data_IF_614436758791
#
_entry.id   IF_614436758791
#
_cell.length_a   1.000
_cell.length_b   1.000
_cell.length_c   1.000
_cell.angle_alpha   90.00
_cell.angle_beta   90.00
_cell.angle_gamma   90.00
#
_symmetry.space_group_name_H-M   'P 1'
#
loop_
_entity.id
_entity.type
_entity.pdbx_description
1 polymer ?
#
# COMPACT_ATOMS: atom_id res chain seq x y z
N UNK A 1 -75.69 -13.61 -38.33
CA UNK A 1 -75.35 -15.15 -39.16
C UNK A 1 -74.28 -14.75 -39.33
N UNK A 2 -72.83 -15.88 -38.74
CA UNK A 2 -71.75 -16.02 -40.27
C UNK A 2 -70.71 -15.35 -40.03
N UNK A 3 -69.60 -15.33 -38.37
CA UNK A 3 -68.29 -15.00 -38.31
C UNK A 3 -67.42 -15.80 -39.72
N UNK A 4 -66.36 -15.28 -39.93
CA UNK A 4 -65.35 -16.07 -40.92
C UNK A 4 -64.08 -16.18 -39.54
N UNK A 5 -63.52 -17.37 -39.78
CA UNK A 5 -62.28 -17.57 -38.76
C UNK A 5 -60.70 -16.88 -38.79
N UNK A 6 -60.14 -16.92 -37.73
CA UNK A 6 -59.25 -16.80 -37.33
C UNK A 6 -57.90 -17.75 -37.67
N UNK A 7 -56.89 -17.34 -38.45
CA UNK A 7 -55.73 -18.49 -38.52
C UNK A 7 -54.59 -17.60 -37.77
N UNK A 8 -53.65 -18.08 -37.26
CA UNK A 8 -52.47 -17.10 -36.56
C UNK A 8 -51.02 -17.64 -37.27
N UNK A 9 -50.56 -16.69 -38.14
CA UNK A 9 -49.04 -17.01 -38.52
C UNK A 9 -48.04 -17.29 -37.50
N UNK A 10 -47.74 -18.09 -37.09
CA UNK A 10 -46.58 -18.14 -35.79
C UNK A 10 -45.54 -17.84 -36.85
N UNK A 11 -44.42 -16.51 -36.04
CA UNK A 11 -42.73 -16.26 -36.60
C UNK A 11 -42.27 -16.29 -35.12
N UNK A 12 -41.80 -17.59 -35.45
CA UNK A 12 -40.32 -17.66 -34.23
C UNK A 12 -39.05 -16.64 -34.84
N UNK A 13 -38.58 -15.58 -34.16
CA UNK A 13 -37.71 -15.15 -34.32
C UNK A 13 -36.47 -15.96 -33.20
N UNK A 14 -35.92 -16.44 -33.91
CA UNK A 14 -34.33 -17.01 -33.34
C UNK A 14 -33.89 -15.63 -32.05
N UNK A 15 -34.02 -15.34 -31.22
CA UNK A 15 -33.16 -14.34 -30.56
C UNK A 15 -32.04 -15.37 -30.27
N UNK A 16 -30.89 -15.53 -30.29
CA UNK A 16 -29.64 -15.32 -30.28
C UNK A 16 -29.08 -15.15 -29.24
N UNK A 17 -28.97 -15.96 -28.12
CA UNK A 17 -28.28 -16.11 -26.51
C UNK A 17 -27.07 -15.66 -26.80
N UNK A 18 -26.40 -14.58 -26.73
CA UNK A 18 -25.42 -13.95 -26.29
C UNK A 18 -24.60 -14.69 -24.84
N UNK A 19 -24.27 -15.98 -24.78
CA UNK A 19 -23.54 -17.19 -24.09
C UNK A 19 -22.56 -15.67 -23.42
N UNK A 20 -22.62 -15.22 -22.39
CA UNK A 20 -21.36 -14.44 -21.74
C UNK A 20 -20.49 -15.29 -21.07
N UNK A 21 -19.42 -16.08 -21.81
CA UNK A 21 -18.46 -16.78 -21.29
C UNK A 21 -17.67 -15.78 -20.55
N UNK A 22 -18.10 -16.28 -18.64
CA UNK A 22 -17.36 -15.72 -17.97
C UNK A 22 -15.93 -15.44 -18.19
N UNK A 23 -14.98 -14.61 -18.08
CA UNK A 23 -13.76 -14.63 -18.11
C UNK A 23 -12.88 -15.92 -17.19
N UNK A 24 -12.24 -16.48 -17.95
CA UNK A 24 -11.92 -18.26 -17.50
C UNK A 24 -10.62 -17.27 -16.27
N UNK A 25 -10.13 -17.76 -15.07
CA UNK A 25 -8.76 -17.10 -14.73
C UNK A 25 -7.79 -17.81 -14.63
N UNK A 26 -7.41 -17.97 -16.13
CA UNK A 26 -5.91 -18.70 -16.59
C UNK A 26 -4.64 -17.16 -16.53
N UNK A 27 -4.79 -16.43 -16.13
CA UNK A 27 -3.57 -15.46 -16.88
C UNK A 27 -3.90 -14.36 -14.89
N UNK A 28 -4.14 -14.97 -14.29
CA UNK A 28 -3.29 -14.68 -13.13
C UNK A 28 -1.54 -15.00 -12.84
N UNK A 29 -0.20 -14.31 -12.95
CA UNK A 29 1.05 -14.03 -12.66
C UNK A 29 0.95 -14.45 -10.99
N UNK A 30 1.82 -15.78 -11.26
CA UNK A 30 2.06 -16.59 -10.15
C UNK A 30 2.69 -16.06 -8.97
N UNK A 31 3.08 -14.86 -8.87
CA UNK A 31 4.32 -13.92 -7.93
C UNK A 31 4.07 -12.61 -8.02
N UNK A 32 3.32 -11.94 -7.36
CA UNK A 32 3.21 -10.78 -7.79
C UNK A 32 4.03 -10.06 -7.40
N UNK A 33 5.46 -10.35 -7.07
CA UNK A 33 6.00 -9.15 -6.40
C UNK A 33 7.80 -9.69 -6.30
N UNK A 34 8.54 -9.30 -7.13
CA UNK A 34 9.79 -9.56 -7.22
C UNK A 34 10.43 -8.88 -5.65
N UNK A 35 10.55 -10.03 -4.84
CA UNK A 35 10.66 -9.82 -3.14
C UNK A 35 12.72 -9.80 -3.30
N UNK A 36 12.98 -9.14 -3.95
CA UNK A 36 14.78 -8.92 -4.08
C UNK A 36 14.85 -7.62 -3.54
N UNK A 37 16.51 -7.41 -3.04
CA UNK A 37 16.68 -6.41 -2.21
C UNK A 37 17.03 -5.27 -3.34
N UNK A 38 16.70 -5.39 -4.59
CA UNK A 38 16.87 -4.51 -5.49
C UNK A 38 15.38 -4.57 -6.85
N UNK A 39 15.41 -3.38 -6.61
CA UNK A 39 14.30 -2.65 -7.38
C UNK A 39 15.32 -2.25 -8.96
N UNK A 40 14.62 -2.50 -10.40
CA UNK A 40 15.43 -2.01 -11.59
C UNK A 40 15.26 -0.59 -11.35
N UNK A 41 13.93 0.47 -10.49
CA UNK A 41 14.07 1.86 -10.37
C UNK A 41 14.48 2.43 -9.41
N UNK A 42 15.53 1.74 -8.53
CA UNK A 42 16.41 2.09 -6.97
C UNK A 42 17.58 2.79 -7.74
N UNK A 43 17.92 3.61 -7.18
CA UNK A 43 19.76 4.06 -7.20
C UNK A 43 20.87 3.17 -6.78
N UNK A 44 21.77 2.90 -7.60
CA UNK A 44 23.08 1.94 -7.32
C UNK A 44 23.74 2.18 -5.68
N UNK A 45 23.45 1.34 -4.96
CA UNK A 45 23.67 1.25 -3.55
C UNK A 45 22.50 1.57 -2.40
N UNK A 46 21.29 1.79 -2.76
CA UNK A 46 20.53 1.81 -2.34
C UNK A 46 19.78 0.07 -1.77
N UNK A 47 19.45 0.35 -0.45
CA UNK A 47 18.97 -0.36 0.54
C UNK A 47 17.29 -0.68 0.28
N UNK A 48 16.99 -1.94 -0.02
CA UNK A 48 15.36 -1.71 -0.05
C UNK A 48 14.90 -2.90 0.58
N UNK A 49 14.15 -2.63 1.73
CA UNK A 49 12.74 -3.43 2.19
C UNK A 49 11.56 -3.54 2.25
N UNK A 50 10.53 -4.63 1.79
CA UNK A 50 9.25 -4.88 1.21
C UNK A 50 8.61 -5.08 3.08
N UNK A 51 7.68 -4.03 2.78
CA UNK A 51 6.59 -4.03 3.99
C UNK A 51 5.19 -4.25 3.75
N UNK A 52 4.03 -5.74 4.22
CA UNK A 52 2.95 -5.35 4.21
C UNK A 52 2.37 -4.91 5.24
N UNK A 53 1.35 -4.04 4.90
CA UNK A 53 0.23 -3.39 5.81
C UNK A 53 -0.95 -3.83 5.29
N UNK A 54 -1.73 -4.88 5.88
CA UNK A 54 -2.66 -5.89 6.30
C UNK A 54 -3.69 -5.56 6.74
N UNK A 55 -4.55 -5.51 6.18
CA UNK A 55 -6.57 -5.11 6.99
C UNK A 55 -6.70 -3.73 6.97
N UNK A 56 -6.16 -3.39 5.17
CA UNK A 56 -6.64 -2.17 4.76
C UNK A 56 -7.82 -1.41 5.37
N UNK A 57 -9.01 -2.80 4.67
CA UNK A 57 -10.54 -1.97 4.79
C UNK A 57 -10.77 -2.10 6.12
N UNK A 58 -10.45 -3.32 7.14
CA UNK A 58 -11.17 -2.64 8.77
C UNK A 58 -10.74 -1.39 9.19
N UNK A 59 -9.34 -0.75 8.83
CA UNK A 59 -8.89 0.53 9.41
C UNK A 59 -9.78 1.27 8.42
N UNK A 60 -10.04 1.28 7.41
CA UNK A 60 -10.77 2.13 6.54
C UNK A 60 -11.95 2.33 7.16
N UNK A 61 -12.92 1.16 7.68
CA UNK A 61 -14.36 1.01 8.09
C UNK A 61 -14.00 1.62 9.58
N UNK A 62 -13.56 1.07 10.04
CA UNK A 62 -12.93 2.16 11.22
C UNK A 62 -13.00 3.85 11.07
N UNK A 63 -12.70 4.12 10.35
CA UNK A 63 -12.91 5.71 10.34
C UNK A 63 -14.30 6.06 10.07
N UNK A 64 -14.79 5.37 9.12
CA UNK A 64 -16.02 5.51 8.51
C UNK A 64 -16.72 5.80 10.15
N UNK A 65 -17.11 4.40 10.97
CA UNK A 65 -17.90 4.69 12.38
C UNK A 65 -17.41 5.54 13.18
N UNK A 66 -16.96 5.61 13.64
CA UNK A 66 -16.66 7.33 14.61
C UNK A 66 -14.72 7.51 14.15
N UNK A 67 -13.87 6.87 13.92
CA UNK A 67 -12.50 7.24 14.36
C UNK A 67 -12.19 8.31 13.42
N UNK A 68 -11.11 9.26 14.39
CA UNK A 68 -10.73 10.18 13.44
C UNK A 68 -9.67 9.71 12.63
N UNK A 69 -8.82 8.99 13.60
CA UNK A 69 -6.99 8.23 12.49
C UNK A 69 -7.47 6.64 13.28
N UNK A 70 -6.38 6.07 12.29
CA UNK A 70 -6.04 4.84 12.21
C UNK A 70 -5.26 4.26 11.81
N UNK A 71 -4.04 3.32 12.60
CA UNK A 71 -2.75 3.04 12.33
C UNK A 71 -2.80 1.61 11.59
N UNK A 72 -1.97 1.77 10.53
CA UNK A 72 -1.48 0.29 10.50
C UNK A 72 -0.43 -0.20 10.74
N UNK A 73 0.38 -0.82 11.43
CA UNK A 73 1.87 -1.68 11.78
C UNK A 73 2.38 -2.85 10.91
N UNK A 74 3.49 -2.34 10.84
CA UNK A 74 4.48 -3.52 9.83
C UNK A 74 5.07 -4.08 11.16
N UNK A 75 5.87 -4.90 10.26
CA UNK A 75 6.53 -6.25 11.34
C UNK A 75 7.52 -5.43 11.10
N UNK A 76 8.66 -5.45 12.16
CA UNK A 76 10.19 -5.45 12.25
C UNK A 76 11.19 -5.85 11.35
N UNK A 77 11.55 -4.93 10.24
CA UNK A 77 12.50 -5.11 9.56
C UNK A 77 14.21 -4.53 9.50
N UNK A 78 15.09 -5.58 8.71
CA UNK A 78 16.07 -5.09 8.46
C UNK A 78 16.30 -4.26 7.53
N UNK A 79 16.76 -2.82 7.28
CA UNK A 79 16.82 -2.22 6.24
C UNK A 79 18.64 -1.39 6.23
N UNK A 80 19.72 -1.47 5.68
CA UNK A 80 20.70 -1.53 5.53
C UNK A 80 21.59 -1.49 6.87
N UNK A 81 21.05 -2.50 7.54
CA UNK A 81 21.55 -2.85 9.09
C UNK A 81 20.89 -2.18 9.97
N UNK A 82 20.48 -1.23 9.90
CA UNK A 82 18.80 -0.61 11.01
C UNK A 82 17.80 -1.58 11.22
N UNK A 83 17.60 -1.61 12.34
CA UNK A 83 16.00 -2.40 12.24
C UNK A 83 14.52 -1.28 12.35
N UNK A 84 13.78 -1.58 11.59
CA UNK A 84 12.77 -0.52 11.11
C UNK A 84 11.04 -1.18 11.07
N UNK A 85 10.26 -0.05 11.72
CA UNK A 85 9.06 -0.56 11.35
C UNK A 85 8.41 0.44 11.08
N UNK A 86 7.38 0.30 9.85
CA UNK A 86 6.51 1.17 8.51
C UNK A 86 5.43 1.30 9.58
N UNK A 87 5.11 2.31 9.92
CA UNK A 87 3.33 2.53 10.21
C UNK A 87 2.59 3.66 8.79
N UNK A 88 1.88 2.90 8.32
CA UNK A 88 0.82 3.84 7.86
C UNK A 88 -0.32 4.41 8.53
N UNK A 89 -0.64 5.40 8.95
CA UNK A 89 -1.34 6.32 9.43
C UNK A 89 -2.61 7.05 8.55
N UNK A 90 -3.81 6.69 8.84
CA UNK A 90 -4.93 7.11 7.98
C UNK A 90 -5.68 7.93 9.23
N UNK A 91 -6.03 9.49 8.27
CA UNK A 91 -6.53 10.39 9.23
C UNK A 91 -7.71 10.95 8.13
N UNK A 92 -9.17 10.68 8.65
CA UNK A 92 -10.16 11.12 8.09
C UNK A 92 -10.30 12.85 8.62
N UNK A 93 -10.44 13.67 8.02
CA UNK A 93 -10.24 15.17 7.94
C UNK A 93 -12.44 15.71 8.22
N UNK A 94 -12.05 16.71 8.93
CA UNK A 94 -13.91 17.46 8.69
C UNK A 94 -14.62 17.13 7.68
N UNK A 95 -14.27 16.74 6.35
CA UNK A 95 -14.88 16.45 5.27
C UNK A 95 -14.78 15.61 5.47
N UNK A 96 -14.90 14.37 5.59
CA UNK A 96 -14.42 12.87 5.57
C UNK A 96 -13.51 12.16 4.83
N UNK A 97 -12.80 13.70 4.33
CA UNK A 97 -11.92 13.14 3.30
C UNK A 97 -10.46 12.17 4.43
N UNK A 98 -10.08 11.23 3.76
CA UNK A 98 -8.67 10.44 4.33
C UNK A 98 -7.58 10.52 3.61
N UNK A 99 -6.32 10.96 4.34
CA UNK A 99 -5.37 10.81 3.82
C UNK A 99 -4.09 9.96 4.38
N UNK A 100 -3.68 9.03 3.99
CA UNK A 100 -2.79 8.56 4.51
C UNK A 100 -1.01 9.20 4.89
N UNK A 101 -0.31 8.57 5.78
CA UNK A 101 0.87 8.80 6.01
C UNK A 101 1.97 7.99 6.78
N UNK A 102 2.42 7.91 5.76
CA UNK A 102 3.82 6.60 6.53
C UNK A 102 4.87 7.51 7.12
N UNK A 103 5.20 6.60 8.36
CA UNK A 103 6.00 6.52 9.55
C UNK A 103 7.25 5.72 9.36
N UNK A 104 8.36 5.94 9.28
CA UNK A 104 9.17 4.96 9.42
C UNK A 104 10.13 5.19 11.00
N UNK A 105 9.71 4.21 11.66
CA UNK A 105 10.26 3.83 13.10
C UNK A 105 11.34 3.52 13.17
N UNK A 106 12.66 4.10 13.77
CA UNK A 106 13.73 3.30 13.99
C UNK A 106 13.39 2.22 15.57
N UNK A 107 13.80 1.33 15.39
CA UNK A 107 13.91 -0.12 16.51
C UNK A 107 15.34 -0.59 17.18
N UNK A 108 15.73 -0.35 18.36
CA UNK A 108 16.66 -1.23 19.06
C UNK A 108 17.03 -2.20 17.92
N UNK A 109 17.61 -2.54 17.34
CA UNK A 109 18.44 -3.91 16.55
C UNK A 109 19.98 -4.44 17.18
N UNK A 110 20.07 -5.58 16.46
CA UNK A 110 21.34 -6.46 16.77
C UNK A 110 22.37 -5.48 16.11
N UNK A 111 22.41 -4.59 15.35
CA UNK A 111 23.49 -4.22 14.69
C UNK A 111 23.64 -3.07 14.83
N UNK A 112 22.86 -2.39 15.82
CA UNK A 112 22.76 -1.32 16.01
C UNK A 112 24.44 -0.16 16.75
N UNK A 113 25.34 -1.04 16.63
CA UNK A 113 26.42 -1.12 17.57
C UNK A 113 27.68 -1.09 16.65
N UNK A 114 26.89 -1.22 15.48
CA UNK A 114 27.89 -1.17 14.15
C UNK A 114 27.44 0.34 13.34
N UNK A 115 26.46 0.57 13.54
CA UNK A 115 25.69 1.61 12.93
C UNK A 115 25.93 3.26 13.41
N UNK A 116 25.62 3.83 12.09
CA UNK A 116 26.03 5.49 12.49
C UNK A 116 25.12 6.15 13.21
N UNK A 117 25.03 6.66 14.09
CA UNK A 117 23.92 7.91 14.94
C UNK A 117 24.24 9.30 15.07
N UNK A 118 23.71 10.41 15.37
CA UNK A 118 22.26 9.56 15.44
C UNK A 118 22.19 9.05 13.62
N UNK A 119 20.90 8.97 13.27
CA UNK A 119 20.24 8.85 12.02
C UNK A 119 20.63 9.72 11.28
N UNK A 120 21.02 9.56 9.97
CA UNK A 120 20.80 10.74 9.11
C UNK A 120 20.92 10.37 7.20
N UNK A 121 20.05 8.79 7.12
CA UNK A 121 20.00 8.58 6.37
C UNK A 121 19.05 9.10 4.96
N UNK A 122 19.16 8.76 3.99
CA UNK A 122 17.61 9.35 3.01
C UNK A 122 16.83 8.12 3.23
N UNK A 123 15.23 8.64 2.95
CA UNK A 123 14.69 7.52 3.10
C UNK A 123 13.47 7.96 2.01
N UNK A 124 12.82 6.81 1.15
CA UNK A 124 12.11 7.23 0.13
C UNK A 124 11.33 6.33 0.71
N UNK A 125 9.70 5.97 0.78
CA UNK A 125 8.41 5.40 0.85
C UNK A 125 8.04 4.85 -0.32
N UNK A 126 8.26 3.68 -0.93
CA UNK A 126 7.63 3.39 -2.56
C UNK A 126 6.19 3.05 -2.29
N UNK A 127 4.67 3.01 -2.83
CA UNK A 127 3.96 2.79 -2.47
C UNK A 127 3.81 2.02 -4.29
N UNK A 128 3.54 0.27 -4.37
CA UNK A 128 3.92 -0.57 -5.35
C UNK A 128 3.23 -1.11 -5.87
N UNK A 129 3.00 -1.04 -7.19
CA UNK A 129 2.05 -1.15 -8.06
C UNK A 129 2.03 -2.67 -8.36
N UNK A 130 1.27 -3.42 -8.26
CA UNK A 130 1.36 -4.97 -8.87
C UNK A 130 1.86 -4.92 -10.54
N UNK A 131 1.15 -3.82 -11.18
CA UNK A 131 1.24 -4.20 -12.29
C UNK A 131 2.83 -4.04 -13.40
N UNK A 132 3.38 -3.17 -12.22
CA UNK A 132 5.07 -2.54 -12.79
C UNK A 132 5.33 -1.08 -11.79
N UNK A 133 6.84 -1.21 -11.99
CA UNK A 133 7.48 0.00 -11.57
C UNK A 133 6.75 1.28 -11.75
N UNK A 134 6.47 1.79 -13.39
CA UNK A 134 5.92 2.81 -13.51
C UNK A 134 4.81 3.16 -13.12
N UNK A 135 3.96 2.94 -12.47
CA UNK A 135 2.56 2.86 -11.62
C UNK A 135 3.03 3.58 -10.02
N UNK A 136 4.12 3.47 -9.72
CA UNK A 136 4.37 3.35 -8.40
C UNK A 136 4.53 5.08 -7.93
N UNK A 137 4.34 4.91 -6.84
CA UNK A 137 3.66 6.60 -6.01
C UNK A 137 5.41 6.27 -5.17
N UNK A 138 5.91 7.45 -5.06
CA UNK A 138 7.46 7.73 -4.28
C UNK A 138 6.89 9.04 -3.47
N UNK A 139 7.42 8.69 -2.12
CA UNK A 139 7.12 9.42 -1.23
C UNK A 139 8.20 10.25 -0.61
N UNK A 140 8.97 10.74 -0.74
CA UNK A 140 10.03 10.63 -0.33
C UNK A 140 9.84 11.40 1.67
N UNK A 141 10.71 10.98 2.21
CA UNK A 141 10.10 11.15 4.05
C UNK A 141 11.25 11.94 4.45
N UNK A 142 10.72 13.18 4.92
CA UNK A 142 11.77 14.22 5.30
C UNK A 142 12.43 13.71 6.45
N UNK A 143 13.82 14.26 6.66
CA UNK A 143 14.96 13.91 7.50
C UNK A 143 14.18 14.97 8.64
N UNK A 144 13.86 14.60 10.22
CA UNK A 144 13.98 15.14 10.94
C UNK A 144 15.42 16.06 11.45
N UNK A 145 15.41 16.96 12.32
CA UNK A 145 16.58 16.81 12.89
C UNK A 145 16.44 16.91 14.61
N UNK A 146 14.92 16.74 14.92
CA UNK A 146 14.58 16.23 16.40
C UNK A 146 15.24 15.22 16.78
N UNK A 147 15.96 15.59 17.80
CA UNK A 147 16.95 14.13 19.21
C UNK A 147 15.68 12.51 18.97
N UNK A 148 14.35 12.81 19.30
CA UNK A 148 13.69 12.06 19.69
C UNK A 148 13.24 11.06 18.44
N UNK A 149 14.10 11.56 17.16
CA UNK A 149 13.63 11.02 15.62
C UNK A 149 14.56 9.87 15.47
N UNK A 150 15.66 10.67 15.58
CA UNK A 150 17.04 10.24 14.59
C UNK A 150 17.96 9.59 16.34
N UNK A 151 17.80 9.97 17.37
CA UNK A 151 18.58 9.11 17.73
C UNK A 151 18.56 7.47 18.06
N UNK A 152 19.79 6.77 18.74
CA UNK A 152 19.96 5.64 18.89
C UNK A 152 18.54 5.23 19.80
N UNK A 153 17.13 4.27 18.75
CA UNK A 153 16.49 3.88 20.44
C UNK A 153 17.03 2.84 21.04
N UNK A 154 16.25 3.10 22.83
CA UNK A 154 15.94 2.18 23.48
C UNK A 154 16.31 0.76 23.64
N UNK A 155 16.13 -0.45 24.44
CA UNK A 155 15.70 -1.51 23.87
C UNK A 155 14.83 -1.66 24.46
N UNK A 156 13.67 -2.27 23.31
CA UNK A 156 12.09 -2.10 23.67
C UNK A 156 11.38 -1.00 23.02
N UNK A 157 12.18 -0.03 22.78
CA UNK A 157 11.64 1.16 22.07
C UNK A 157 11.45 1.26 20.63
N UNK A 158 10.70 2.19 20.04
CA UNK A 158 10.51 2.73 18.46
C UNK A 158 10.67 4.14 19.08
N UNK A 159 11.77 5.31 17.82
CA UNK A 159 11.66 6.37 17.94
C UNK A 159 10.17 6.89 17.82
N UNK A 160 9.92 7.68 17.70
CA UNK A 160 8.93 9.01 16.83
C UNK A 160 8.59 8.53 14.92
N UNK A 161 9.90 8.43 14.83
CA UNK A 161 10.02 7.91 13.37
C UNK A 161 9.99 9.22 12.28
N UNK A 162 10.33 9.12 11.04
CA UNK A 162 9.94 10.08 10.46
C UNK A 162 8.87 9.11 9.58
N UNK A 163 8.17 10.79 9.00
CA UNK A 163 6.47 10.81 8.54
C UNK A 163 7.11 11.52 6.81
N UNK A 164 6.59 10.75 6.06
CA UNK A 164 6.24 11.05 4.93
C UNK A 164 5.03 12.81 4.53
N UNK A 165 4.83 13.03 3.63
CA UNK A 165 3.79 14.05 3.26
C UNK A 165 2.40 13.17 3.22
N UNK A 166 0.86 13.53 3.45
CA UNK A 166 0.55 12.81 3.45
C UNK A 166 -0.19 12.64 1.94
N UNK A 167 -0.60 11.54 1.72
CA UNK A 167 -1.33 11.08 0.34
C UNK A 167 -3.13 11.04 0.40
N UNK A 168 -3.66 11.18 -0.34
CA UNK A 168 -5.04 11.02 -0.55
C UNK A 168 -5.38 9.75 -0.41
N UNK A 169 -6.41 8.90 0.38
CA UNK A 169 -6.39 7.24 0.14
C UNK A 169 -6.93 6.94 -1.57
N UNK A 170 -8.50 8.70 -2.05
CA UNK A 170 -8.54 8.09 -2.78
C UNK A 170 -7.58 8.04 -4.27
N UNK A 171 -6.66 8.60 -3.90
CA UNK A 171 -5.33 8.26 -4.89
C UNK A 171 -4.40 6.87 -5.14
N UNK A 172 -4.48 6.33 -4.17
CA UNK A 172 -4.30 5.38 -3.41
C UNK A 172 -5.35 4.06 -3.85
N UNK A 173 -6.45 4.66 -3.86
CA UNK A 173 -7.13 3.28 -4.12
C UNK A 173 -7.09 3.48 -5.94
N UNK A 174 -7.83 4.86 -6.47
CA UNK A 174 -8.01 5.11 -7.91
C UNK A 174 -6.43 4.47 -8.40
N UNK A 175 -5.21 4.42 -7.78
CA UNK A 175 -3.79 4.40 -8.45
C UNK A 175 -4.12 2.40 -8.75
N UNK A 176 -4.56 1.54 -8.12
CA UNK A 176 -4.86 0.25 -7.70
C UNK A 176 -3.56 -0.11 -7.10
N UNK A 177 -3.21 0.39 -5.41
CA UNK A 177 -1.91 0.08 -4.98
C UNK A 177 -2.48 -0.76 -4.00
N UNK A 178 -3.55 -0.79 -3.72
CA UNK A 178 -4.48 -1.91 -2.68
C UNK A 178 -4.93 -2.96 -3.20
N UNK A 179 -4.01 -4.30 -2.99
CA UNK A 179 -4.30 -5.74 -3.77
C UNK A 179 -4.61 -6.57 -2.59
N UNK A 180 -5.95 -7.45 -2.45
CA UNK A 180 -6.03 -8.33 -1.81
C UNK A 180 -6.15 -7.89 0.20
N UNK A 181 -6.24 -6.53 0.43
CA UNK A 181 -6.62 -6.36 1.42
C UNK A 181 -5.39 -5.77 1.95
N UNK A 182 -4.74 -5.65 1.21
CA UNK A 182 -2.90 -5.59 1.59
C UNK A 182 -2.53 -4.12 0.92
N UNK A 183 -1.84 -3.52 1.41
CA UNK A 183 -0.75 -2.63 0.77
C UNK A 183 0.73 -2.64 0.60
N UNK A 184 0.91 -2.84 -0.09
CA UNK A 184 2.75 -3.13 -0.63
C UNK A 184 3.38 -2.10 -0.25
N UNK A 185 4.39 -1.88 0.86
CA UNK A 185 5.75 -0.33 0.15
C UNK A 185 6.76 -0.92 0.77
N UNK A 186 7.37 -0.54 -0.71
CA UNK A 186 8.91 -0.68 -0.47
C UNK A 186 9.56 0.82 0.46
N UNK A 187 10.49 0.56 1.37
CA UNK A 187 11.25 1.52 2.02
C UNK A 187 12.55 1.68 0.74
N UNK A 188 13.39 2.46 0.71
CA UNK A 188 14.70 2.57 0.03
C UNK A 188 15.26 3.24 0.96
N UNK A 189 16.51 3.19 1.29
CA UNK A 189 17.65 3.86 1.99
C UNK A 189 18.72 3.93 1.47
N UNK A 190 19.21 5.54 1.52
CA UNK A 190 20.47 6.20 0.33
C UNK A 190 21.57 6.29 1.97
#
# INVERSE_FOLDING_TARGET
MSEPMIQPLAAEEESSGSQWESPTPKDRPSEPFPTGPHRSASQFGTFVTLFELRDVQAKLDSLIEDSAEATMDSEARNLGGYTVVLQCRLKKDDKGAISASFILCLRCGEWDTYMDWPFAKKLTVVLSHVDGPEKDIRLPIATSDESDVIKKPAPGSCNKGHQSEPLSWQEIEGAGLVFNNTLYVNVELE
#
